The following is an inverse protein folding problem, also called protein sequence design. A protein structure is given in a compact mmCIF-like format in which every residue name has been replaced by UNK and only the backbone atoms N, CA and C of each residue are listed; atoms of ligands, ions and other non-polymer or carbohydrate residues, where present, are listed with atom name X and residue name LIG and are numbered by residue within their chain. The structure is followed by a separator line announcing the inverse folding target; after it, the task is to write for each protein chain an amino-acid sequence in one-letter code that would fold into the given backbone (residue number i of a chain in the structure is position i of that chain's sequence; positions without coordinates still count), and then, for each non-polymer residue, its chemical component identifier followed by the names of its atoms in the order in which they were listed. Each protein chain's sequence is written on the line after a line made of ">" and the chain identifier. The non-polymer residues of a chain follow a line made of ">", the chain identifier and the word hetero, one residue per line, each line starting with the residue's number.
data_IF_628118687468
#
_entry.id   IF_628118687468
#
_cell.length_a   1.000
_cell.length_b   1.000
_cell.length_c   1.000
_cell.angle_alpha   90.00
_cell.angle_beta   90.00
_cell.angle_gamma   90.00
#
_symmetry.space_group_name_H-M   'P 1'
#
loop_
_entity.id
_entity.type
_entity.pdbx_description
1 polymer ?
#
# COMPACT_ATOMS: atom_id res chain seq x y z
N UNK A 1 18.49 1.11 -4.77
CA UNK A 1 17.20 1.63 -3.90
C UNK A 1 16.35 0.72 -2.99
N UNK A 2 16.69 0.74 -1.74
CA UNK A 2 16.09 -0.21 -0.83
C UNK A 2 14.96 -0.47 -1.19
N UNK A 3 14.27 -1.42 -2.17
CA UNK A 3 13.07 -1.86 -1.99
C UNK A 3 12.32 -2.41 -1.35
N UNK A 4 13.17 -3.42 -0.30
CA UNK A 4 12.64 -3.54 0.74
C UNK A 4 11.92 -2.64 1.82
N UNK A 5 12.25 -1.48 2.14
CA UNK A 5 11.68 -0.46 2.91
C UNK A 5 10.62 0.18 2.15
N UNK A 6 10.07 0.46 0.84
CA UNK A 6 9.01 0.85 0.18
C UNK A 6 8.08 -0.20 0.92
N UNK A 7 8.59 -1.48 0.81
CA UNK A 7 7.71 -2.85 1.07
C UNK A 7 6.96 -2.79 2.78
N UNK A 8 8.00 -2.28 3.39
CA UNK A 8 7.74 -2.09 4.72
C UNK A 8 6.91 -1.06 5.22
N UNK A 9 7.36 -0.11 4.33
CA UNK A 9 6.45 1.18 4.68
C UNK A 9 4.97 1.56 3.88
N UNK A 10 4.76 0.30 3.16
CA UNK A 10 3.10 -0.23 2.47
C UNK A 10 2.55 -0.67 3.46
N UNK A 11 3.02 -1.55 4.09
CA UNK A 11 2.71 -2.87 5.11
C UNK A 11 2.27 -2.09 5.95
N UNK A 12 3.06 -1.01 6.59
CA UNK A 12 2.97 -0.34 7.99
C UNK A 12 1.77 1.06 7.46
N UNK A 13 2.00 1.67 6.34
CA UNK A 13 0.66 1.85 5.89
C UNK A 13 -0.96 1.39 6.21
N UNK A 14 -1.39 0.54 5.16
CA UNK A 14 -2.20 -0.40 4.87
C UNK A 14 -2.56 -0.95 6.45
N UNK A 15 -1.91 -1.38 7.28
CA UNK A 15 -1.94 -1.92 8.52
C UNK A 15 -2.61 -0.48 9.31
N UNK A 16 -1.76 0.89 9.81
CA UNK A 16 -2.75 1.79 10.22
C UNK A 16 -3.82 2.54 9.64
N UNK A 17 -4.20 2.00 8.40
CA UNK A 17 -5.20 2.43 8.10
C UNK A 17 -6.40 1.80 8.36
N UNK A 18 -6.40 0.57 8.92
CA UNK A 18 -7.10 -0.58 8.91
C UNK A 18 -7.30 -0.79 10.66
N UNK A 19 -6.45 -0.05 10.88
CA UNK A 19 -6.18 0.07 12.55
C UNK A 19 -7.32 1.29 13.05
N UNK A 20 -7.15 1.93 12.26
CA UNK A 20 -7.72 3.35 12.57
C UNK A 20 -9.20 3.13 11.85
N UNK A 21 -9.32 2.42 10.70
CA UNK A 21 -10.54 2.36 10.46
C UNK A 21 -11.26 1.80 11.58
N UNK A 22 -10.95 0.56 12.10
CA UNK A 22 -11.31 -0.40 12.95
C UNK A 22 -11.90 0.78 14.35
N UNK A 23 -10.83 1.56 15.08
CA UNK A 23 -11.52 2.44 15.60
C UNK A 23 -12.49 3.02 15.57
N UNK A 24 -12.51 3.88 14.46
CA UNK A 24 -13.32 4.88 13.93
C UNK A 24 -15.13 3.76 14.11
N UNK A 25 -15.28 2.50 14.35
CA UNK A 25 -16.36 1.85 14.08
C UNK A 25 -16.33 1.87 12.54
N UNK A 26 -16.03 1.61 11.57
CA UNK A 26 -16.83 1.42 10.65
C UNK A 26 -16.83 0.17 9.81
N UNK A 27 -18.11 0.22 9.16
CA UNK A 27 -19.05 -1.22 8.97
C UNK A 27 -17.65 -1.93 8.45
N UNK A 28 -17.28 -3.33 8.75
CA UNK A 28 -16.44 -4.34 8.35
C UNK A 28 -16.37 -4.61 6.73
N UNK A 29 -17.44 -4.30 6.00
CA UNK A 29 -17.52 -4.39 4.43
C UNK A 29 -16.34 -2.99 3.85
N UNK A 30 -16.86 -1.42 4.89
CA UNK A 30 -16.16 -0.84 4.04
C UNK A 30 -14.24 -0.82 4.29
N UNK A 31 -13.98 -1.44 5.66
CA UNK A 31 -12.74 -1.30 5.94
C UNK A 31 -12.27 -2.64 4.83
N UNK A 32 -13.05 -3.32 4.68
CA UNK A 32 -12.53 -4.22 3.39
C UNK A 32 -12.19 -3.55 1.83
N UNK A 33 -13.30 -2.92 1.63
CA UNK A 33 -13.15 -2.12 0.55
C UNK A 33 -11.94 -1.70 0.22
N UNK A 34 -12.11 -0.68 1.76
CA UNK A 34 -10.57 0.17 1.73
C UNK A 34 -9.24 -0.57 1.77
N UNK A 35 -9.15 -1.75 2.31
CA UNK A 35 -8.30 -2.64 2.28
C UNK A 35 -7.40 -2.53 0.79
N UNK A 36 -8.64 -3.67 -0.08
CA UNK A 36 -8.43 -4.28 -1.12
C UNK A 36 -8.14 -2.65 -2.34
N UNK A 37 -8.46 -1.71 -2.28
CA UNK A 37 -8.08 -0.73 -3.09
C UNK A 37 -6.87 -0.15 -2.67
N UNK A 38 -5.84 -0.44 -1.30
CA UNK A 38 -4.81 0.69 -0.87
C UNK A 38 -3.92 -1.01 -1.30
N UNK A 39 -4.18 -2.05 -1.38
CA UNK A 39 -3.49 -3.42 -1.74
C UNK A 39 -3.00 -2.60 -2.74
N UNK A 40 -3.84 -2.95 -4.15
CA UNK A 40 -4.10 -2.27 -5.34
C UNK A 40 -2.34 -1.18 -5.71
N UNK A 41 -2.91 -0.29 -4.47
CA UNK A 41 -2.21 0.96 -4.74
C UNK A 41 -0.46 0.99 -4.14
N UNK A 42 -0.60 -0.68 -3.24
CA UNK A 42 0.86 -0.77 -2.78
C UNK A 42 1.45 -1.49 -3.65
N UNK A 43 0.97 -2.36 -4.64
CA UNK A 43 1.62 -3.24 -5.88
C UNK A 43 1.96 -2.04 -6.93
N UNK A 44 0.86 -1.59 -7.27
CA UNK A 44 1.18 -0.03 -8.61
C UNK A 44 2.61 -0.02 -7.80
N UNK A 45 2.64 0.81 -6.86
CA UNK A 45 3.46 1.53 -6.35
C UNK A 45 4.92 1.15 -5.98
N UNK A 46 5.04 -0.10 -5.82
CA UNK A 46 5.85 -1.71 -5.85
C UNK A 46 6.56 -1.82 -7.10
N UNK A 47 5.89 -1.74 -8.43
CA UNK A 47 5.77 -2.44 -9.69
C UNK A 47 6.94 -0.50 -9.99
N UNK A 48 6.04 0.20 -9.81
CA UNK A 48 7.12 1.69 -10.43
C UNK A 48 8.44 1.77 -9.91
N UNK A 49 8.68 1.23 -8.05
CA UNK A 49 9.69 1.09 -7.83
C UNK A 49 10.79 0.00 -8.26
N UNK A 50 10.11 -1.19 -8.96
CA UNK A 50 11.09 -1.76 -9.61
C UNK A 50 11.31 -1.75 -11.30
N UNK A 51 10.29 -0.94 -11.97
CA UNK A 51 10.21 -0.41 -13.19
C UNK A 51 11.52 0.44 -13.40
N UNK A 52 12.94 -0.34 -13.07
CA UNK A 52 14.26 0.43 -13.18
C UNK A 52 13.85 2.05 -14.65
N UNK A 53 14.27 2.97 -14.24
CA UNK A 53 14.37 4.37 -15.39
C UNK A 53 15.07 3.56 -16.20
N UNK A 54 14.35 3.51 -17.39
CA UNK A 54 15.26 3.10 -19.03
C UNK A 54 15.89 3.99 -18.98
N UNK A 55 17.05 3.59 -19.04
CA UNK A 55 18.50 4.82 -19.40
C UNK A 55 18.18 5.49 -20.70
N UNK A 56 17.57 6.62 -20.89
CA UNK A 56 17.15 7.40 -21.74
C UNK A 56 19.15 7.63 -22.22
N UNK A 57 19.68 6.80 -23.24
CA UNK A 57 20.57 7.23 -24.07
C UNK A 57 20.44 8.84 -24.91
#
# INVERSE_FOLDING_TARGET
>A
MSFGIYIIGFLILIGGLIYGAVILHIAAHWIAVGAIVLFGLAILKGVQATRGKDPSH
#
